data_IF_871492897960
#
_entry.id   IF_871492897960
#
_cell.length_a   1.000
_cell.length_b   1.000
_cell.length_c   1.000
_cell.angle_alpha   90.00
_cell.angle_beta   90.00
_cell.angle_gamma   90.00
#
_symmetry.space_group_name_H-M   'P 1'
#
loop_
_entity.id
_entity.type
_entity.pdbx_description
1 polymer ?
#
# COMPACT_ATOMS: atom_id res chain seq x y z
N UNK A 1 -30.43 64.50 -31.89
CA UNK A 1 -30.47 65.23 -30.20
C UNK A 1 -31.79 64.02 -29.75
N UNK A 2 -31.24 63.46 -28.63
CA UNK A 2 -32.21 62.43 -28.18
C UNK A 2 -31.17 62.13 -26.65
N UNK A 3 -31.77 62.58 -25.91
CA UNK A 3 -31.29 62.75 -24.91
C UNK A 3 -31.74 60.98 -24.03
N UNK A 4 -31.21 60.03 -23.25
CA UNK A 4 -31.62 58.75 -22.49
C UNK A 4 -31.85 59.56 -21.27
N UNK A 5 -32.72 59.15 -20.60
CA UNK A 5 -32.96 59.46 -18.94
C UNK A 5 -32.24 58.50 -17.87
N UNK A 6 -31.79 58.05 -17.46
CA UNK A 6 -31.34 56.80 -16.69
C UNK A 6 -31.99 57.46 -15.50
N UNK A 7 -32.92 56.84 -14.85
CA UNK A 7 -33.89 56.34 -13.42
C UNK A 7 -32.87 55.51 -13.10
N UNK A 8 -32.44 55.50 -11.76
CA UNK A 8 -31.57 54.65 -10.25
C UNK A 8 -32.54 53.81 -10.34
N UNK A 9 -32.19 52.49 -10.03
CA UNK A 9 -32.85 51.34 -9.85
C UNK A 9 -32.69 51.41 -8.06
N UNK A 10 -33.42 51.07 -7.51
CA UNK A 10 -33.13 50.72 -6.06
C UNK A 10 -32.44 49.52 -5.54
N UNK A 11 -31.38 49.42 -4.92
CA UNK A 11 -30.64 48.16 -4.15
C UNK A 11 -32.12 47.57 -3.59
N UNK A 12 -32.49 46.23 -3.29
CA UNK A 12 -32.91 45.34 -2.35
C UNK A 12 -32.08 45.47 -0.85
N UNK A 13 -33.24 45.76 -0.14
CA UNK A 13 -32.96 45.85 1.11
C UNK A 13 -32.30 44.09 1.96
N UNK A 14 -31.22 44.37 2.66
CA UNK A 14 -31.05 42.87 2.98
C UNK A 14 -31.57 43.00 4.24
N UNK A 15 -32.56 41.75 3.73
CA UNK A 15 -33.77 41.36 4.96
C UNK A 15 -32.74 40.51 6.25
N UNK A 16 -32.99 41.22 7.58
CA UNK A 16 -32.31 40.87 8.12
C UNK A 16 -32.76 38.88 9.03
N UNK A 17 -32.17 38.49 8.72
CA UNK A 17 -32.35 36.96 8.94
C UNK A 17 -32.46 36.82 10.72
N UNK A 18 -33.96 36.13 10.88
CA UNK A 18 -34.29 36.03 12.39
C UNK A 18 -33.31 35.16 13.45
N UNK A 19 -32.79 35.82 14.53
CA UNK A 19 -32.12 35.62 15.50
C UNK A 19 -31.97 34.05 15.68
N UNK A 20 -33.16 33.50 15.71
CA UNK A 20 -33.35 31.84 16.18
C UNK A 20 -32.52 31.50 14.60
N UNK A 21 -32.63 31.71 13.83
CA UNK A 21 -31.95 30.99 12.46
C UNK A 21 -30.64 31.06 12.35
N UNK A 22 -29.74 31.92 13.03
CA UNK A 22 -28.36 32.23 13.33
C UNK A 22 -28.31 31.42 14.54
N UNK A 23 -29.43 31.40 15.57
CA UNK A 23 -28.87 30.75 16.63
C UNK A 23 -28.63 29.03 16.47
N UNK A 24 -29.19 28.69 15.33
CA UNK A 24 -29.73 27.35 14.77
C UNK A 24 -28.58 27.31 13.89
N UNK A 25 -28.31 27.37 13.00
CA UNK A 25 -27.15 27.58 12.00
C UNK A 25 -25.41 27.21 13.10
N UNK A 26 -25.20 28.41 14.08
CA UNK A 26 -23.84 28.48 15.22
C UNK A 26 -24.32 27.23 15.91
N UNK A 27 -25.27 26.13 16.26
CA UNK A 27 -24.78 25.22 17.01
C UNK A 27 -25.45 23.87 16.10
N UNK A 28 -25.55 24.18 14.81
CA UNK A 28 -25.05 22.95 13.84
C UNK A 28 -23.92 22.64 13.53
N UNK A 29 -23.20 24.32 13.39
CA UNK A 29 -21.75 24.48 13.01
C UNK A 29 -20.72 23.67 14.12
N UNK A 30 -21.30 24.12 15.13
CA UNK A 30 -20.62 23.41 16.77
C UNK A 30 -20.58 22.07 16.70
N UNK A 31 -22.04 21.57 16.59
CA UNK A 31 -21.67 19.48 16.22
C UNK A 31 -21.17 19.38 15.16
N UNK A 32 -20.50 19.54 14.39
CA UNK A 32 -19.95 18.96 12.82
C UNK A 32 -18.11 18.70 13.91
N UNK A 33 -18.01 19.68 14.58
CA UNK A 33 -16.54 19.50 15.06
C UNK A 33 -16.03 18.83 15.92
N UNK A 34 -16.78 17.48 16.62
CA UNK A 34 -16.64 16.23 17.28
C UNK A 34 -16.17 15.36 16.25
N UNK A 35 -16.66 14.81 15.20
CA UNK A 35 -15.93 13.93 14.59
C UNK A 35 -14.75 14.30 13.99
N UNK A 36 -14.34 14.26 14.65
CA UNK A 36 -12.47 14.31 14.47
C UNK A 36 -12.25 12.82 14.46
N UNK A 37 -11.78 11.76 13.51
CA UNK A 37 -10.97 10.74 12.73
C UNK A 37 -10.06 10.33 14.32
N UNK A 38 -10.67 9.32 14.70
CA UNK A 38 -9.43 8.79 16.15
C UNK A 38 -8.02 8.55 15.43
N UNK A 39 -7.51 9.65 15.02
CA UNK A 39 -6.02 9.33 14.78
C UNK A 39 -5.37 8.40 16.05
N UNK A 40 -5.80 6.83 15.88
CA UNK A 40 -4.92 5.83 16.51
C UNK A 40 -3.15 6.48 17.09
N UNK A 41 -3.16 7.45 17.48
CA UNK A 41 -1.61 7.54 17.98
C UNK A 41 -0.73 6.06 18.22
N UNK A 42 -0.36 5.96 17.43
CA UNK A 42 0.96 4.80 17.42
C UNK A 42 1.69 5.16 18.48
N UNK A 43 1.65 4.78 19.52
CA UNK A 43 2.55 5.21 21.08
C UNK A 43 3.48 4.45 20.35
N UNK A 44 5.10 5.48 20.03
CA UNK A 44 6.47 5.40 20.02
C UNK A 44 7.04 5.19 21.10
N UNK A 45 7.24 4.02 21.95
CA UNK A 45 8.27 4.59 23.17
C UNK A 45 9.56 4.04 22.56
N UNK A 46 10.09 5.60 22.55
CA UNK A 46 11.54 5.77 23.31
C UNK A 46 12.57 5.61 21.90
N UNK A 47 12.86 6.65 21.08
CA UNK A 47 13.74 6.41 20.17
C UNK A 47 13.75 6.83 18.98
N UNK A 48 14.27 7.68 18.67
CA UNK A 48 13.94 8.28 16.92
C UNK A 48 13.24 7.79 16.03
N UNK A 49 12.10 7.59 16.18
CA UNK A 49 11.04 7.37 14.92
C UNK A 49 11.27 6.00 14.33
N UNK A 50 12.39 5.57 13.55
CA UNK A 50 12.65 4.40 13.17
C UNK A 50 12.93 3.42 12.71
N UNK A 51 12.43 2.42 12.92
CA UNK A 51 12.82 0.90 13.24
C UNK A 51 14.27 0.32 12.71
N UNK A 52 15.05 -0.22 13.61
CA UNK A 52 16.42 -0.32 13.21
C UNK A 52 16.33 -1.98 12.49
N UNK A 53 15.07 -3.32 12.64
CA UNK A 53 15.01 -4.10 11.62
C UNK A 53 13.47 -3.96 11.10
N UNK A 54 13.53 -3.82 10.10
CA UNK A 54 11.98 -4.80 9.47
C UNK A 54 11.86 -5.97 9.06
N UNK A 55 10.95 -7.03 8.89
CA UNK A 55 11.23 -8.24 8.57
C UNK A 55 9.41 -8.07 7.98
N UNK A 56 9.34 -8.50 7.24
CA UNK A 56 8.19 -8.82 5.98
C UNK A 56 8.19 -10.50 5.69
N UNK A 57 7.15 -10.91 5.88
CA UNK A 57 6.89 -12.20 6.03
C UNK A 57 5.84 -12.67 5.68
N UNK A 58 5.41 -13.52 4.16
CA UNK A 58 4.54 -13.41 3.39
C UNK A 58 4.54 -14.97 3.29
N UNK A 59 3.46 -15.92 3.78
CA UNK A 59 3.31 -17.09 3.43
C UNK A 59 2.19 -17.37 3.06
N UNK A 60 2.31 -17.97 1.61
CA UNK A 60 1.38 -18.38 0.74
C UNK A 60 0.55 -19.25 0.55
N UNK A 61 -1.06 -19.22 0.51
CA UNK A 61 -1.42 -20.37 0.43
C UNK A 61 -2.19 -20.95 1.95
N UNK A 62 -1.59 -19.80 3.07
CA UNK A 62 -1.58 -19.87 4.23
C UNK A 62 -3.18 -19.23 4.86
N UNK A 63 -4.17 -20.32 4.96
CA UNK A 63 -5.52 -19.73 5.80
C UNK A 63 -5.57 -19.35 6.99
N UNK A 64 -6.43 -18.39 7.09
CA UNK A 64 -6.36 -18.03 8.63
C UNK A 64 -7.16 -19.46 9.52
N UNK A 65 -8.05 -20.13 9.43
CA UNK A 65 -8.91 -20.86 9.65
C UNK A 65 -8.11 -22.07 10.38
N UNK A 66 -6.53 -22.26 9.68
CA UNK A 66 -5.08 -23.44 9.78
C UNK A 66 -4.64 -23.11 11.38
N UNK A 67 -4.35 -21.47 11.60
CA UNK A 67 -3.90 -20.79 12.31
C UNK A 67 -4.84 -21.60 14.02
N UNK A 68 -6.07 -21.24 13.65
CA UNK A 68 -7.09 -21.35 14.55
C UNK A 68 -6.84 -22.83 15.32
N UNK A 69 -7.58 -23.83 14.01
CA UNK A 69 -7.35 -25.70 13.60
C UNK A 69 -5.53 -25.89 14.30
N UNK A 70 -4.98 -25.15 14.19
CA UNK A 70 -3.78 -25.84 14.35
C UNK A 70 -3.10 -25.29 16.16
N UNK A 71 -3.64 -24.61 16.47
CA UNK A 71 -3.71 -23.61 17.89
C UNK A 71 -2.79 -24.56 18.81
N UNK A 72 -3.54 -25.23 19.22
CA UNK A 72 -3.03 -26.81 20.18
C UNK A 72 -1.72 -27.45 19.77
N UNK A 73 -1.17 -27.75 18.83
CA UNK A 73 0.29 -27.77 18.76
C UNK A 73 0.80 -26.73 17.78
N UNK A 74 0.82 -25.62 17.77
CA UNK A 74 1.73 -24.67 18.18
C UNK A 74 2.85 -24.48 19.23
N UNK A 75 3.85 -24.27 19.35
CA UNK A 75 4.57 -23.87 20.70
C UNK A 75 4.41 -22.80 21.11
N UNK A 76 4.53 -22.17 22.76
CA UNK A 76 4.59 -21.09 23.43
C UNK A 76 5.25 -19.88 21.85
N UNK A 77 5.99 -20.08 21.38
CA UNK A 77 7.06 -18.90 20.54
C UNK A 77 5.68 -19.03 19.22
N UNK A 78 6.56 -18.46 18.03
CA UNK A 78 6.17 -18.16 16.81
C UNK A 78 4.58 -17.86 17.10
N UNK A 79 3.79 -18.60 16.39
CA UNK A 79 2.20 -17.90 16.01
C UNK A 79 1.78 -17.23 17.61
N UNK A 80 1.61 -18.19 18.39
CA UNK A 80 1.22 -17.84 19.80
C UNK A 80 1.60 -16.25 20.40
N UNK A 81 3.37 -16.63 20.33
CA UNK A 81 3.89 -15.20 20.59
C UNK A 81 3.02 -14.16 19.95
N UNK A 82 3.28 -13.65 18.31
CA UNK A 82 2.76 -12.67 17.72
C UNK A 82 1.33 -12.38 18.32
N UNK A 83 0.62 -13.73 18.47
CA UNK A 83 -1.18 -13.24 18.43
C UNK A 83 -1.10 -12.57 19.87
N UNK A 84 -0.32 -13.61 21.18
CA UNK A 84 0.12 -12.53 22.57
C UNK A 84 0.42 -11.19 22.47
N UNK A 85 1.33 -10.98 21.47
CA UNK A 85 1.98 -9.51 21.38
C UNK A 85 2.14 -8.65 20.53
N UNK A 86 1.03 -9.02 19.36
CA UNK A 86 1.20 -8.43 18.37
C UNK A 86 0.07 -7.71 18.19
N UNK A 87 -0.16 -7.20 16.68
CA UNK A 87 -1.87 -7.16 16.41
C UNK A 87 -2.38 -8.23 15.41
N UNK A 88 -3.27 -8.27 15.78
CA UNK A 88 -4.21 -9.34 14.24
C UNK A 88 -5.11 -8.82 13.88
N UNK A 89 -5.40 -8.73 12.37
CA UNK A 89 -6.34 -8.30 11.48
C UNK A 89 -6.87 -9.45 10.99
N UNK A 90 -8.19 -9.86 11.51
CA UNK A 90 -8.92 -11.16 11.41
C UNK A 90 -9.61 -10.80 9.86
N UNK A 91 -9.92 -9.59 9.44
CA UNK A 91 -10.63 -9.28 8.51
C UNK A 91 -9.87 -8.52 7.46
N UNK A 92 -9.28 -9.34 6.37
CA UNK A 92 -8.83 -8.47 5.83
C UNK A 92 -8.49 -9.18 4.67
N UNK A 93 -9.02 -8.71 3.64
CA UNK A 93 -9.59 -8.91 2.26
C UNK A 93 -8.40 -8.58 0.81
N UNK A 94 -7.90 -8.89 0.18
CA UNK A 94 -7.17 -8.70 -1.07
C UNK A 94 -8.16 -8.06 -1.59
N UNK A 95 -8.10 -6.59 -2.33
CA UNK A 95 -8.50 -5.62 -3.59
C UNK A 95 -8.78 -6.10 -4.82
N UNK A 96 -8.80 -7.74 -4.62
CA UNK A 96 -8.84 -8.38 -6.42
C UNK A 96 -9.12 -9.50 -6.29
N UNK A 97 -9.89 -10.06 -7.21
CA UNK A 97 -10.87 -11.70 -7.02
C UNK A 97 -10.37 -12.76 -7.43
N UNK A 98 -9.05 -12.20 -8.42
CA UNK A 98 -7.88 -12.53 -8.62
C UNK A 98 -6.47 -12.85 -8.11
N UNK A 99 -5.83 -13.72 -7.74
CA UNK A 99 -4.50 -13.61 -6.94
C UNK A 99 -3.71 -14.86 -7.06
N UNK A 100 -2.43 -14.31 -7.53
CA UNK A 100 -1.68 -15.12 -8.09
C UNK A 100 0.06 -14.80 -6.61
N UNK A 101 0.59 -15.57 -6.61
CA UNK A 101 2.13 -15.43 -5.95
C UNK A 101 2.61 -13.82 -6.82
N UNK A 102 2.79 -13.23 -7.87
CA UNK A 102 3.22 -12.38 -8.12
C UNK A 102 2.33 -10.86 -8.22
N UNK A 103 1.02 -11.35 -8.45
CA UNK A 103 -0.01 -9.87 -7.57
C UNK A 103 -0.80 -10.17 -6.24
N UNK A 104 -0.25 -11.22 -5.57
CA UNK A 104 -0.17 -11.02 -4.10
C UNK A 104 0.79 -10.61 -3.13
N UNK A 105 2.26 -10.79 -3.77
CA UNK A 105 3.32 -10.19 -4.03
C UNK A 105 3.41 -8.83 -3.88
N UNK A 106 3.20 -8.04 -4.85
CA UNK A 106 2.75 -6.89 -5.18
C UNK A 106 2.06 -5.81 -4.52
N UNK A 107 0.88 -6.65 -3.98
CA UNK A 107 -0.15 -6.08 -3.31
C UNK A 107 0.32 -5.71 -2.23
N UNK A 108 1.29 -6.75 -1.23
CA UNK A 108 1.33 -6.92 0.10
C UNK A 108 2.44 -5.98 0.11
N UNK A 109 3.26 -5.93 -0.82
CA UNK A 109 4.78 -5.17 -1.10
C UNK A 109 4.31 -3.40 -1.03
N UNK A 110 3.30 -3.26 -1.80
CA UNK A 110 2.65 -1.46 -2.09
C UNK A 110 1.81 -1.29 -1.51
N UNK A 111 0.96 -2.32 -0.45
CA UNK A 111 -0.32 -1.62 0.31
C UNK A 111 -1.17 -1.42 -1.25
N UNK A 112 -1.19 -0.84 -2.36
CA UNK A 112 -2.12 -1.10 -3.24
C UNK A 112 -2.68 -2.15 -4.21
N UNK A 113 -3.83 -1.62 -4.95
CA UNK A 113 -4.61 -3.12 -5.77
C UNK A 113 -3.79 -3.25 -7.49
N UNK A 114 -4.17 -4.30 -7.96
CA UNK A 114 -3.29 -4.85 -9.43
C UNK A 114 -3.60 -3.74 -10.37
N UNK A 115 -4.73 -2.71 -10.17
CA UNK A 115 -5.45 -2.00 -11.41
C UNK A 115 -4.06 -0.54 -11.10
N UNK A 116 -3.61 -0.32 -9.79
CA UNK A 116 -2.30 0.78 -9.78
C UNK A 116 -1.18 0.11 -9.51
N UNK A 117 -0.82 -1.08 -8.97
CA UNK A 117 0.85 -1.50 -8.87
C UNK A 117 1.56 -2.16 -10.20
N UNK A 118 0.13 -2.50 -11.35
CA UNK A 118 0.43 -2.93 -12.57
C UNK A 118 0.47 -4.49 -12.77
N UNK A 119 0.83 -5.30 -11.54
CA UNK A 119 0.79 -6.70 -11.68
C UNK A 119 -0.10 -7.39 -11.46
N UNK A 120 -0.46 -7.92 -12.56
CA UNK A 120 -1.95 -8.57 -12.40
C UNK A 120 -2.14 -9.52 -12.56
N UNK A 121 -0.82 -10.43 -12.74
CA UNK A 121 -0.34 -11.63 -12.44
C UNK A 121 1.21 -12.49 -13.19
N UNK A 122 1.44 -13.66 -12.59
CA UNK A 122 3.06 -13.61 -12.77
C UNK A 122 3.34 -13.72 -14.84
N UNK A 123 2.00 -13.61 -15.33
CA UNK A 123 2.39 -14.13 -16.56
C UNK A 123 1.05 -13.11 -17.38
N UNK A 124 1.53 -12.76 -18.38
CA UNK A 124 0.19 -11.93 -19.26
C UNK A 124 0.57 -11.78 -20.69
N UNK A 125 -0.84 -11.75 -21.54
CA UNK A 125 -0.60 -11.31 -22.94
C UNK A 125 0.17 -9.91 -23.15
N UNK A 126 1.13 -9.50 -23.87
CA UNK A 126 1.41 -8.25 -24.22
C UNK A 126 0.43 -7.80 -25.63
N UNK A 127 -0.30 -7.07 -25.66
CA UNK A 127 -1.68 -6.86 -26.12
C UNK A 127 -1.14 -6.32 -27.61
N UNK A 128 0.58 -5.63 -27.66
CA UNK A 128 1.32 -5.05 -28.80
C UNK A 128 1.65 -5.93 -29.64
N UNK A 129 2.45 -6.84 -28.90
CA UNK A 129 3.23 -7.66 -29.30
C UNK A 129 2.67 -9.30 -29.88
N UNK A 130 1.70 -9.84 -29.01
CA UNK A 130 0.87 -10.51 -28.87
C UNK A 130 1.35 -12.01 -28.42
N UNK A 131 2.79 -11.53 -27.26
CA UNK A 131 3.57 -12.81 -26.69
C UNK A 131 3.55 -12.69 -25.06
N UNK A 132 3.50 -13.83 -24.46
CA UNK A 132 3.82 -13.90 -23.48
C UNK A 132 4.46 -12.99 -22.78
N UNK A 133 4.36 -12.19 -21.19
CA UNK A 133 5.40 -11.68 -20.93
C UNK A 133 5.33 -11.80 -19.28
N UNK A 134 6.85 -12.21 -18.39
CA UNK A 134 6.75 -12.80 -17.36
C UNK A 134 6.34 -11.02 -17.04
N UNK A 135 6.04 -10.96 -15.35
CA UNK A 135 5.44 -9.63 -14.35
C UNK A 135 6.80 -9.32 -14.27
N UNK A 136 8.36 -10.08 -14.13
CA UNK A 136 9.10 -9.22 -13.87
C UNK A 136 10.35 -9.47 -14.98
N UNK A 137 10.31 -9.78 -16.29
CA UNK A 137 10.56 -9.47 -16.85
C UNK A 137 11.75 -8.42 -17.54
N UNK A 138 12.98 -8.23 -17.85
CA UNK A 138 13.00 -7.01 -18.25
C UNK A 138 14.56 -7.09 -19.05
N UNK A 139 14.18 -7.20 -20.47
CA UNK A 139 15.35 -7.01 -21.24
C UNK A 139 16.81 -6.15 -21.94
N UNK A 140 16.48 -5.36 -20.94
CA UNK A 140 17.47 -3.99 -20.48
C UNK A 140 18.40 -3.71 -18.92
N UNK A 141 17.70 -4.75 -17.99
CA UNK A 141 18.20 -5.33 -16.96
C UNK A 141 19.68 -5.87 -16.87
N UNK A 142 20.74 -5.87 -16.58
CA UNK A 142 22.12 -6.07 -16.04
C UNK A 142 22.31 -6.18 -14.98
N UNK A 143 22.05 -7.35 -14.79
CA UNK A 143 21.57 -8.07 -13.28
C UNK A 143 23.00 -8.17 -12.80
N UNK A 144 23.48 -7.69 -11.38
CA UNK A 144 25.10 -8.14 -11.02
C UNK A 144 25.79 -9.34 -10.31
N UNK A 145 24.26 -10.26 -10.23
CA UNK A 145 24.73 -11.70 -9.68
C UNK A 145 25.28 -12.69 -10.10
N UNK A 146 25.20 -13.56 -10.17
CA UNK A 146 25.95 -15.01 -10.35
C UNK A 146 24.67 -15.41 -11.41
N UNK A 147 23.43 -14.96 -11.86
CA UNK A 147 22.64 -15.34 -13.13
C UNK A 147 22.61 -14.34 -13.91
N UNK A 148 21.98 -15.34 -14.81
CA UNK A 148 21.92 -14.61 -16.65
C UNK A 148 20.72 -13.74 -16.32
N UNK A 149 19.63 -14.13 -15.53
CA UNK A 149 18.25 -13.55 -15.94
C UNK A 149 17.96 -12.02 -15.93
N UNK A 150 17.39 -11.31 -17.05
CA UNK A 150 17.06 -10.66 -17.18
C UNK A 150 15.72 -9.94 -16.46
N UNK A 151 16.02 -9.79 -15.24
CA UNK A 151 14.59 -9.56 -14.81
C UNK A 151 14.98 -8.27 -13.67
N UNK A 152 13.77 -7.49 -13.33
CA UNK A 152 13.54 -6.42 -12.52
C UNK A 152 11.82 -6.27 -12.15
N UNK A 153 11.71 -5.11 -11.34
CA UNK A 153 10.43 -4.47 -10.58
C UNK A 153 10.36 -3.72 -12.18
N UNK A 154 10.52 -3.83 -12.80
CA UNK A 154 10.32 -2.42 -14.15
C UNK A 154 8.69 -2.48 -14.67
N UNK A 155 7.98 -3.66 -14.20
CA UNK A 155 6.60 -3.02 -14.67
C UNK A 155 5.58 -2.92 -13.27
N UNK A 156 6.09 -3.15 -12.23
CA UNK A 156 5.62 -2.21 -11.00
C UNK A 156 6.00 -1.06 -11.20
N UNK A 157 4.19 -0.45 -10.85
CA UNK A 157 4.09 0.73 -11.09
C UNK A 157 3.89 2.16 -9.72
N UNK A 158 4.20 1.17 -9.01
CA UNK A 158 4.11 1.75 -7.33
C UNK A 158 5.21 1.26 -6.34
N UNK A 159 5.75 2.69 -5.63
CA UNK A 159 6.74 2.07 -5.03
C UNK A 159 6.05 1.29 -3.72
N UNK A 160 7.42 0.37 -2.96
CA UNK A 160 7.09 -0.59 -2.39
C UNK A 160 7.24 0.08 -1.00
N UNK A 161 7.03 -0.96 0.51
CA UNK A 161 7.01 -0.29 1.92
C UNK A 161 9.04 -0.17 1.87
N UNK A 162 9.69 -1.22 1.23
CA UNK A 162 10.74 -1.44 0.98
C UNK A 162 11.28 0.04 0.19
N UNK A 163 10.91 0.57 -0.67
CA UNK A 163 11.35 1.60 -1.38
C UNK A 163 11.08 3.26 -0.69
N UNK A 164 10.02 3.22 0.05
CA UNK A 164 10.10 4.06 1.34
C UNK A 164 10.95 3.93 2.14
N UNK A 165 11.09 2.66 2.53
CA UNK A 165 11.95 2.89 3.84
C UNK A 165 13.58 3.41 3.33
N UNK A 166 14.18 2.78 2.30
CA UNK A 166 15.68 3.60 1.46
C UNK A 166 15.45 4.96 1.43
N UNK A 167 14.41 5.51 1.06
CA UNK A 167 13.74 6.79 0.93
C UNK A 167 13.98 7.58 2.39
N UNK A 168 13.05 7.04 3.35
CA UNK A 168 12.81 7.70 4.46
C UNK A 168 14.63 7.71 5.34
N UNK A 169 15.19 6.68 4.50
CA UNK A 169 16.89 6.54 5.27
C UNK A 169 18.12 7.08 4.55
N UNK A 170 17.44 8.16 3.66
CA UNK A 170 18.24 8.86 2.62
C UNK A 170 19.29 7.57 1.72
N UNK A 171 18.94 6.25 1.93
CA UNK A 171 19.36 5.54 0.97
C UNK A 171 20.05 4.58 1.97
N UNK A 172 20.36 4.76 3.34
CA UNK A 172 21.25 3.85 4.41
C UNK A 172 20.63 2.74 4.61
N UNK A 173 19.06 2.29 4.39
CA UNK A 173 18.49 0.76 5.06
C UNK A 173 19.42 0.00 3.94
N UNK A 174 19.47 -1.27 4.59
CA UNK A 174 19.69 -2.63 3.29
C UNK A 174 18.29 -2.82 3.10
N UNK A 175 17.88 -3.36 1.81
CA UNK A 175 17.05 -4.41 1.92
C UNK A 175 16.99 -5.21 0.65
N UNK A 176 16.92 -6.76 1.74
CA UNK A 176 16.80 -8.02 0.97
C UNK A 176 16.17 -8.43 0.58
N UNK A 177 15.49 -9.44 -0.26
CA UNK A 177 14.04 -10.09 -0.43
C UNK A 177 14.07 -11.59 -0.77
N UNK A 178 14.05 -12.95 0.11
CA UNK A 178 14.03 -13.86 -0.27
C UNK A 178 12.72 -14.62 -0.29
N UNK A 179 12.61 -15.24 -1.48
CA UNK A 179 11.56 -16.31 -1.82
C UNK A 179 11.62 -17.44 -2.70
N UNK A 180 10.92 -18.38 -2.35
CA UNK A 180 11.35 -19.90 -3.25
C UNK A 180 10.77 -19.52 -4.92
N UNK A 181 10.27 -18.36 -5.03
CA UNK A 181 10.08 -18.00 -6.39
C UNK A 181 10.44 -16.78 -7.05
N UNK A 182 11.04 -15.97 -8.09
CA UNK A 182 11.77 -15.40 -8.38
C UNK A 182 10.73 -14.46 -8.67
N UNK A 183 10.07 -13.69 -9.09
CA UNK A 183 9.08 -12.94 -9.11
C UNK A 183 8.37 -12.13 -7.50
N UNK A 184 7.82 -13.36 -6.76
CA UNK A 184 7.93 -12.72 -5.27
C UNK A 184 9.49 -12.17 -4.81
N UNK A 185 10.31 -13.05 -4.63
CA UNK A 185 11.33 -12.05 -4.33
C UNK A 185 11.99 -10.84 -4.92
N UNK A 186 12.10 -10.56 -6.36
CA UNK A 186 11.69 -9.14 -7.31
C UNK A 186 10.67 -7.69 -6.55
N UNK A 187 9.45 -8.56 -6.52
CA UNK A 187 8.18 -7.52 -6.11
C UNK A 187 8.53 -7.17 -4.88
N UNK A 188 8.64 -8.29 -3.89
CA UNK A 188 8.92 -7.78 -2.14
C UNK A 188 9.66 -6.94 -2.23
N UNK A 189 10.81 -7.01 -2.86
CA UNK A 189 12.10 -6.24 -2.66
C UNK A 189 11.86 -4.82 -3.27
N UNK A 190 11.47 -4.41 -4.20
CA UNK A 190 11.04 -3.23 -5.36
C UNK A 190 12.05 -2.81 -6.25
N UNK A 191 11.83 -1.30 -6.33
CA UNK A 191 12.80 -0.49 -6.88
C UNK A 191 14.22 -0.87 -6.14
N UNK A 192 14.41 -0.45 -5.48
CA UNK A 192 15.66 -0.13 -4.62
C UNK A 192 16.05 -0.99 -3.64
N UNK A 193 15.62 -2.13 -3.73
CA UNK A 193 16.07 -3.44 -3.25
C UNK A 193 18.01 -3.35 -3.54
N UNK A 194 18.74 -4.37 -2.49
CA UNK A 194 20.40 -4.36 -2.70
C UNK A 194 20.48 -5.91 -2.72
N UNK A 195 19.54 -6.49 -2.56
CA UNK A 195 19.19 -7.89 -3.39
C UNK A 195 18.11 -8.40 -3.54
N UNK A 196 17.57 -9.41 -4.40
CA UNK A 196 16.88 -10.47 -4.43
C UNK A 196 16.98 -11.80 -4.73
N UNK A 197 16.78 -12.84 -4.00
CA UNK A 197 17.28 -13.97 -3.83
C UNK A 197 16.25 -14.84 -4.21
N UNK A 198 15.90 -16.04 -5.41
CA UNK A 198 15.14 -17.15 -5.74
C UNK A 198 15.26 -18.01 -5.08
N UNK A 199 15.02 -19.61 -4.97
CA UNK A 199 15.43 -21.11 -4.80
C UNK A 199 15.14 -21.68 -6.06
N UNK A 200 14.26 -20.65 -7.08
CA UNK A 200 14.18 -22.00 -8.91
C UNK A 200 15.47 -21.81 -9.02
N UNK A 201 16.53 -20.98 -8.61
CA UNK A 201 17.74 -21.23 -9.54
C UNK A 201 18.82 -21.95 -8.99
N UNK A 202 18.72 -23.07 -8.53
CA UNK A 202 18.98 -24.42 -8.18
C UNK A 202 18.74 -25.91 -8.89
#
# INVERSE_FOLDING_TARGET
>A
MSQHNHTPQPHPAINGGDLRTRCLLLSLLAAMSVLSPSEAKVQTENGNGMPKLVVNILVDQLRSDYLEAFMPLYGEDGFKRLMREGRIYSQTDYPSSHTDIASAAATVATGSAPSRHGIISSQWLDRKTLRPTFCVDDATYEGTGTTTDKSSPANLSTSTVSDELKMATDGQALVYAIAPMREAAILSGGHAADGAAALEAL
#
